data_IF_311356059562
#
_entry.id   IF_311356059562
#
_cell.length_a   1.000
_cell.length_b   1.000
_cell.length_c   1.000
_cell.angle_alpha   90.00
_cell.angle_beta   90.00
_cell.angle_gamma   90.00
#
_symmetry.space_group_name_H-M   'P 1'
#
loop_
_entity.id
_entity.type
_entity.pdbx_description
1 polymer ?
#
# COMPACT_ATOMS: atom_id res chain seq x y z
N UNK A 1 -5.05 -14.74 -24.35
CA UNK A 1 -3.94 -14.20 -24.21
C UNK A 1 -2.62 -15.05 -23.06
N UNK A 2 -2.29 -15.72 -23.60
CA UNK A 2 -1.78 -16.80 -22.45
C UNK A 2 0.23 -16.10 -22.72
N UNK A 3 0.31 -16.05 -21.06
CA UNK A 3 1.67 -15.56 -20.49
C UNK A 3 2.31 -16.92 -20.41
N UNK A 4 3.24 -17.21 -21.14
CA UNK A 4 4.55 -18.16 -20.90
C UNK A 4 5.03 -17.72 -20.03
N UNK A 5 5.36 -18.06 -18.84
CA UNK A 5 6.23 -17.76 -17.47
C UNK A 5 7.53 -18.50 -18.32
N UNK A 6 8.71 -17.78 -18.54
CA UNK A 6 10.08 -18.00 -18.43
C UNK A 6 11.01 -16.88 -17.83
N UNK A 7 12.30 -17.30 -16.67
CA UNK A 7 12.31 -16.93 -15.65
C UNK A 7 13.50 -15.74 -15.49
N UNK A 8 13.74 -15.32 -14.54
CA UNK A 8 13.25 -15.04 -13.05
C UNK A 8 13.00 -13.26 -13.16
N UNK A 9 11.80 -12.94 -13.78
CA UNK A 9 10.81 -12.47 -13.28
C UNK A 9 10.07 -11.95 -12.09
N UNK A 10 10.73 -12.85 -10.73
CA UNK A 10 9.96 -12.66 -9.10
C UNK A 10 8.71 -11.71 -9.04
N UNK A 11 8.79 -10.57 -9.92
CA UNK A 11 8.11 -9.90 -9.50
C UNK A 11 6.72 -9.33 -10.36
N UNK A 12 5.76 -9.28 -9.73
CA UNK A 12 4.75 -9.24 -10.99
C UNK A 12 4.08 -7.59 -10.14
N UNK A 13 3.43 -6.52 -11.35
CA UNK A 13 3.11 -5.56 -10.82
C UNK A 13 1.82 -5.16 -11.06
N UNK A 14 0.69 -5.52 -10.55
CA UNK A 14 -0.98 -5.50 -10.98
C UNK A 14 -1.49 -4.00 -10.79
N UNK A 15 -2.31 -3.49 -11.52
CA UNK A 15 -2.53 -1.76 -11.80
C UNK A 15 -3.89 -1.60 -11.56
N UNK A 16 -4.89 -2.85 -11.30
CA UNK A 16 -5.81 -3.13 -10.86
C UNK A 16 -6.40 -4.56 -9.72
N UNK A 17 -7.50 -4.09 -9.32
CA UNK A 17 -7.33 -5.44 -8.34
C UNK A 17 -7.98 -6.79 -9.31
N UNK A 18 -8.55 -6.57 -10.12
CA UNK A 18 -8.81 -7.63 -11.33
C UNK A 18 -7.62 -8.23 -11.54
N UNK A 19 -6.46 -7.43 -11.73
CA UNK A 19 -5.28 -8.24 -11.99
C UNK A 19 -5.03 -8.88 -11.11
N UNK A 20 -4.90 -8.24 -9.67
CA UNK A 20 -4.28 -9.00 -8.71
C UNK A 20 -5.39 -10.30 -8.04
N UNK A 21 -6.47 -10.19 -8.41
CA UNK A 21 -7.48 -11.19 -8.59
C UNK A 21 -6.75 -12.55 -9.09
N UNK A 22 -6.64 -12.23 -10.52
CA UNK A 22 -6.52 -13.48 -11.18
C UNK A 22 -4.67 -13.73 -11.26
N UNK A 23 -3.91 -13.14 -10.59
CA UNK A 23 -2.56 -13.79 -9.60
C UNK A 23 -2.59 -14.31 -8.81
N UNK A 24 -3.55 -14.06 -8.03
CA UNK A 24 -3.65 -14.51 -6.52
C UNK A 24 -4.61 -16.05 -7.08
N UNK A 25 -4.88 -15.69 -7.76
CA UNK A 25 -5.66 -17.36 -8.18
C UNK A 25 -4.52 -18.14 -8.93
N UNK A 26 -3.55 -17.70 -9.64
CA UNK A 26 -2.95 -18.54 -10.25
C UNK A 26 -1.39 -19.19 -9.25
N UNK A 27 -1.49 -18.28 -8.39
CA UNK A 27 -0.44 -18.50 -7.22
C UNK A 27 -1.54 -19.64 -6.82
N UNK A 28 -2.48 -19.60 -6.38
CA UNK A 28 -3.16 -21.11 -5.37
C UNK A 28 -3.57 -22.18 -6.29
N UNK A 29 -3.84 -22.02 -7.69
CA UNK A 29 -3.75 -23.11 -8.56
C UNK A 29 -2.44 -23.88 -8.51
N UNK A 30 -1.54 -22.73 -8.44
CA UNK A 30 0.27 -23.82 -8.73
C UNK A 30 0.70 -23.94 -7.22
N UNK A 31 -0.19 -23.87 -6.36
CA UNK A 31 0.32 -24.47 -4.64
C UNK A 31 1.68 -23.59 -4.42
N UNK A 32 1.63 -22.10 -5.00
CA UNK A 32 2.74 -21.20 -5.06
C UNK A 32 2.64 -20.22 -4.15
N UNK A 33 4.04 -19.69 -2.98
CA UNK A 33 4.12 -18.89 -1.89
C UNK A 33 3.79 -17.23 -3.07
N UNK A 34 3.29 -16.36 -2.09
CA UNK A 34 3.67 -14.96 -2.51
C UNK A 34 4.04 -14.25 -1.50
N UNK A 35 4.55 -13.36 -1.50
CA UNK A 35 5.15 -12.40 -0.83
C UNK A 35 4.51 -10.69 -1.53
N UNK A 36 3.97 -9.40 -0.58
CA UNK A 36 3.34 -8.24 -0.85
C UNK A 36 4.91 -7.54 -0.83
N UNK A 37 5.07 -6.82 -1.80
CA UNK A 37 5.73 -4.84 -1.75
C UNK A 37 4.73 -4.11 -1.97
N UNK A 38 5.11 -2.98 -1.20
CA UNK A 38 4.76 -1.68 -1.75
C UNK A 38 5.54 -0.27 -2.70
N UNK A 39 6.66 -1.27 -2.59
CA UNK A 39 7.81 -0.51 -3.20
C UNK A 39 8.67 0.48 -2.64
N UNK A 40 8.21 1.41 -1.10
CA UNK A 40 9.25 2.40 -0.77
C UNK A 40 9.76 1.52 0.36
N UNK A 41 9.77 0.31 0.64
CA UNK A 41 10.92 -0.29 2.20
C UNK A 41 11.39 -1.62 1.39
N UNK A 42 13.13 -1.14 1.94
CA UNK A 42 13.87 -2.83 0.57
C UNK A 42 12.89 -3.98 1.57
N UNK A 43 12.91 -5.12 0.84
CA UNK A 43 12.46 -6.25 1.21
C UNK A 43 13.47 -7.47 0.57
N UNK A 44 13.41 -8.95 1.27
CA UNK A 44 14.37 -9.28 0.73
C UNK A 44 13.19 -10.73 0.33
N UNK A 45 13.69 -11.00 -1.22
CA UNK A 45 12.83 -12.79 -1.02
C UNK A 45 13.48 -13.80 -0.92
N UNK A 46 12.97 -14.83 -0.47
CA UNK A 46 13.32 -16.25 -0.22
C UNK A 46 13.38 -16.79 -1.66
N UNK A 47 14.22 -17.78 -1.87
CA UNK A 47 14.30 -18.31 -3.33
C UNK A 47 12.80 -19.11 -3.26
N UNK A 48 12.34 -18.89 -4.52
CA UNK A 48 11.08 -19.61 -4.70
C UNK A 48 9.58 -18.70 -4.41
N UNK A 49 9.87 -17.67 -4.11
CA UNK A 49 8.28 -16.71 -3.69
C UNK A 49 8.37 -15.95 -5.16
N UNK A 50 6.96 -15.75 -5.17
CA UNK A 50 6.32 -14.60 -6.37
C UNK A 50 6.48 -13.31 -5.67
N UNK A 51 6.97 -12.46 -5.80
CA UNK A 51 6.92 -11.42 -5.58
C UNK A 51 5.62 -10.88 -6.25
N UNK A 52 4.73 -10.04 -5.58
CA UNK A 52 3.41 -9.09 -6.16
C UNK A 52 3.98 -7.39 -5.38
N UNK A 53 4.19 -7.00 -6.17
CA UNK A 53 4.40 -5.24 -6.08
C UNK A 53 3.01 -4.68 -6.75
N UNK A 54 2.51 -3.73 -5.27
CA UNK A 54 1.71 -3.22 -5.22
C UNK A 54 1.41 -1.42 -5.47
N UNK A 55 3.00 -1.76 -5.62
CA UNK A 55 2.99 0.11 -6.05
C UNK A 55 2.26 1.02 -6.89
N UNK A 56 1.77 0.25 -8.03
CA UNK A 56 1.07 0.92 -9.26
C UNK A 56 -0.26 1.24 -8.70
N UNK A 57 -1.03 0.33 -7.57
CA UNK A 57 -2.28 0.33 -7.03
C UNK A 57 -1.85 2.13 -6.17
N UNK A 58 -2.31 2.57 -6.81
CA UNK A 58 -1.80 4.00 -5.98
C UNK A 58 -3.18 5.71 -6.17
N UNK A 59 -4.16 4.66 -6.44
CA UNK A 59 -5.34 5.79 -6.76
C UNK A 59 -5.98 6.13 -5.23
N UNK A 60 -6.91 6.98 -5.32
CA UNK A 60 -7.46 7.88 -4.21
C UNK A 60 -8.75 7.29 -4.36
N UNK A 61 -9.58 6.08 -3.50
CA UNK A 61 -10.57 5.41 -3.70
C UNK A 61 -11.85 5.74 -2.93
N UNK A 62 -11.82 6.87 -2.30
CA UNK A 62 -12.66 7.83 -1.58
C UNK A 62 -12.43 8.88 -0.08
N UNK A 63 -12.91 9.90 0.02
CA UNK A 63 -12.74 10.60 1.02
C UNK A 63 -14.38 11.12 1.89
N UNK A 64 -14.59 10.78 3.07
CA UNK A 64 -15.28 11.40 3.88
C UNK A 64 -14.96 12.02 4.68
N UNK A 65 -15.51 13.35 4.35
CA UNK A 65 -15.22 14.77 5.42
C UNK A 65 -15.95 14.39 6.53
N UNK A 66 -17.00 13.90 6.55
CA UNK A 66 -18.09 13.99 7.69
C UNK A 66 -17.13 12.58 8.90
N UNK A 67 -16.69 11.58 7.97
CA UNK A 67 -16.24 10.47 9.06
C UNK A 67 -14.94 10.39 8.92
N UNK A 68 -13.95 11.73 8.48
CA UNK A 68 -12.72 11.99 8.61
C UNK A 68 -11.98 10.71 7.93
N UNK A 69 -12.74 10.31 7.35
CA UNK A 69 -12.49 8.18 6.59
C UNK A 69 -11.32 8.92 5.13
N UNK A 70 -10.52 8.58 5.19
CA UNK A 70 -10.14 8.25 3.76
C UNK A 70 -9.61 6.98 3.22
N UNK A 71 -10.04 6.62 1.84
CA UNK A 71 -10.33 4.91 1.31
C UNK A 71 -9.09 5.17 0.38
N UNK A 72 -7.80 4.40 0.13
CA UNK A 72 -6.88 4.53 -0.90
C UNK A 72 -6.27 3.13 -1.18
N UNK A 73 -5.88 3.22 -2.46
CA UNK A 73 -5.13 1.60 -2.81
C UNK A 73 -3.72 1.93 -1.73
N UNK A 74 -3.01 0.66 -1.87
CA UNK A 74 -1.63 0.94 -1.00
C UNK A 74 -0.74 1.15 -1.58
N UNK A 75 -0.23 1.52 -2.81
CA UNK A 75 0.52 2.21 -3.39
C UNK A 75 0.70 3.20 -3.85
N UNK A 76 -0.10 3.59 -2.82
CA UNK A 76 -0.39 5.58 -3.04
C UNK A 76 0.60 5.89 -1.92
N UNK A 77 1.52 6.75 -1.99
CA UNK A 77 2.72 7.62 -1.17
C UNK A 77 2.05 8.93 -0.18
N UNK A 78 2.59 8.51 0.79
CA UNK A 78 2.01 9.22 1.82
C UNK A 78 2.53 10.97 1.88
N UNK A 79 3.08 11.34 0.73
CA UNK A 79 3.00 12.51 0.57
C UNK A 79 2.19 13.43 -0.25
N UNK A 80 1.53 11.76 -1.25
CA UNK A 80 0.37 11.96 -1.99
C UNK A 80 -1.11 12.50 -1.37
N UNK A 81 -1.05 11.30 -0.44
CA UNK A 81 -2.23 11.91 0.61
C UNK A 81 -2.00 13.02 1.53
N UNK A 82 -1.23 13.31 1.47
CA UNK A 82 -1.18 14.43 2.47
C UNK A 82 -1.36 15.36 1.98
N UNK A 83 -0.74 16.04 0.60
CA UNK A 83 -1.57 17.12 -0.34
C UNK A 83 -2.72 16.79 -0.17
N UNK A 84 -3.28 15.48 -0.57
CA UNK A 84 -5.23 15.46 -0.79
C UNK A 84 -5.43 15.90 0.07
N UNK A 85 -5.47 15.53 1.76
CA UNK A 85 -6.01 15.71 2.69
C UNK A 85 -6.03 17.12 3.24
N UNK A 86 -4.97 17.66 2.69
CA UNK A 86 -4.58 19.52 3.06
C UNK A 86 -5.69 20.27 1.88
N UNK A 87 -5.84 19.72 0.87
CA UNK A 87 -6.76 20.68 0.27
C UNK A 87 -8.34 20.43 0.71
N UNK A 88 -8.57 19.77 2.22
CA UNK A 88 -9.85 20.13 2.75
C UNK A 88 -9.97 20.26 3.93
N UNK A 89 -8.49 20.47 4.77
CA UNK A 89 -7.56 21.23 6.08
C UNK A 89 -7.79 19.84 6.92
N UNK A 90 -7.52 18.41 6.48
CA UNK A 90 -7.34 17.52 7.27
C UNK A 90 -5.87 16.83 7.09
N UNK A 91 -5.41 16.35 8.03
CA UNK A 91 -4.58 15.75 8.21
C UNK A 91 -4.07 14.43 8.96
N UNK A 92 -3.08 13.47 8.58
CA UNK A 92 -2.99 12.46 9.66
C UNK A 92 -2.33 12.95 11.10
N UNK A 93 -2.62 11.87 12.04
CA UNK A 93 -1.69 12.42 13.19
C UNK A 93 -0.82 11.41 13.00
N UNK A 94 0.27 11.62 12.76
CA UNK A 94 1.22 11.04 12.93
C UNK A 94 2.96 11.53 13.42
N UNK A 95 3.38 10.55 14.63
CA UNK A 95 4.06 10.74 15.63
C UNK A 95 5.82 10.46 14.92
N UNK A 96 6.80 11.67 15.12
CA UNK A 96 7.93 11.32 14.46
C UNK A 96 8.22 11.72 12.48
N UNK A 97 9.43 11.75 12.89
CA UNK A 97 9.60 11.95 10.97
C UNK A 97 9.92 10.31 10.71
N UNK A 98 8.74 10.45 9.61
CA UNK A 98 8.27 9.44 8.44
C UNK A 98 9.04 9.88 7.29
N UNK A 99 9.21 8.74 6.91
CA UNK A 99 10.01 8.65 5.29
C UNK A 99 8.87 8.45 4.22
N UNK A 100 8.69 9.12 2.92
CA UNK A 100 7.60 9.19 2.19
C UNK A 100 7.77 7.39 1.52
N UNK A 101 7.03 6.97 2.46
CA UNK A 101 6.17 5.51 2.36
C UNK A 101 5.22 5.81 1.67
N UNK A 102 5.00 4.60 0.20
CA UNK A 102 3.56 3.88 0.17
C UNK A 102 2.93 3.56 1.60
N UNK A 103 1.38 3.86 1.61
CA UNK A 103 0.64 3.63 2.85
C UNK A 103 0.69 2.03 3.08
N UNK A 104 0.68 1.30 1.73
CA UNK A 104 1.11 -0.21 2.44
C UNK A 104 2.32 -0.96 3.03
N UNK A 105 3.86 0.15 2.90
CA UNK A 105 4.58 -0.11 3.61
C UNK A 105 4.65 0.74 4.63
N UNK A 106 4.18 1.55 4.93
CA UNK A 106 3.63 2.32 6.06
C UNK A 106 2.93 1.54 7.26
N UNK A 107 1.94 1.57 7.06
CA UNK A 107 1.01 0.25 7.90
C UNK A 107 1.82 -1.09 8.04
N UNK A 108 2.63 -1.34 7.26
CA UNK A 108 3.76 -2.69 7.68
C UNK A 108 4.67 -2.22 8.77
N UNK A 109 4.87 -1.23 8.51
CA UNK A 109 6.21 -0.57 9.87
C UNK A 109 5.89 -0.50 11.25
N UNK A 110 4.45 0.61 10.76
CA UNK A 110 4.20 1.13 12.26
C UNK A 110 3.51 0.20 12.97
N UNK A 111 2.82 -1.27 12.17
CA UNK A 111 2.17 -2.16 13.17
C UNK A 111 3.36 -2.76 13.34
N UNK A 112 4.79 -3.48 13.01
CA UNK A 112 6.23 -3.73 13.72
C UNK A 112 6.72 -2.84 14.89
N UNK A 113 6.46 -1.51 15.09
CA UNK A 113 6.87 -0.85 15.90
C UNK A 113 5.87 -0.41 17.86
N UNK A 114 4.92 -0.89 17.36
CA UNK A 114 3.70 -0.85 18.72
C UNK A 114 3.01 -2.05 18.95
N UNK A 115 2.39 -2.26 19.80
CA UNK A 115 0.99 -3.19 19.87
C UNK A 115 0.23 -2.67 19.73
N UNK A 116 -0.39 -1.05 19.42
CA UNK A 116 -1.41 -1.24 18.61
C UNK A 116 -1.08 0.44 18.32
N UNK A 117 -1.26 0.03 16.91
CA UNK A 117 -0.58 1.23 15.65
C UNK A 117 -1.47 1.46 15.00
N UNK A 118 -2.50 2.21 15.19
CA UNK A 118 -4.17 3.01 15.17
C UNK A 118 -3.72 3.93 14.04
N UNK A 119 -3.83 4.15 12.76
CA UNK A 119 -3.70 5.27 11.83
C UNK A 119 -4.98 5.71 12.85
N UNK A 120 -5.17 6.50 13.09
CA UNK A 120 -6.49 7.72 13.75
C UNK A 120 -6.81 8.63 12.66
N UNK A 121 -7.99 8.82 13.33
CA UNK A 121 -8.97 9.74 11.99
C UNK A 121 -8.54 10.99 11.70
N UNK A 122 -8.78 10.90 10.57
CA UNK A 122 -7.71 12.85 10.22
C UNK A 122 -7.89 13.85 11.58
N UNK A 123 -7.46 14.29 11.35
CA UNK A 123 -7.66 15.15 12.59
C UNK A 123 -7.60 16.78 11.73
N UNK A 124 -8.73 17.85 11.97
CA UNK A 124 -8.84 19.38 11.49
C UNK A 124 -7.78 19.99 11.65
N UNK A 125 -6.84 20.30 10.34
CA UNK A 125 -5.97 21.64 10.78
C UNK A 125 -6.85 22.30 11.90
N UNK A 126 -5.81 22.97 13.16
CA UNK A 126 -5.84 24.19 13.99
C UNK A 126 -5.06 25.06 13.28
N UNK A 127 -6.21 26.52 13.08
CA UNK A 127 -5.34 27.78 12.21
C UNK A 127 -5.38 28.58 13.56
N UNK A 128 -3.56 28.70 14.04
CA UNK A 128 -3.94 29.48 15.18
C UNK A 128 -3.77 31.13 14.45
#
# INVERSE_FOLDING_TARGET
MNWILNPPLNELHPSCVEDLCEILKQVRENGSSIRVSCGSFPFRPLKDDIVVNLGRMDKLLGLDIQEKRVTVEPGMKLSALFKILETVSLSLDMVGRVPDLTIGDALAIVWKSKETATILPCQKHAQE
#
